data_IF_069853772477
#
_entry.id   IF_069853772477
#
_cell.length_a   1.000
_cell.length_b   1.000
_cell.length_c   1.000
_cell.angle_alpha   90.00
_cell.angle_beta   90.00
_cell.angle_gamma   90.00
#
_symmetry.space_group_name_H-M   'P 1'
#
loop_
_entity.id
_entity.type
_entity.pdbx_description
1 polymer ?
#
# COMPACT_ATOMS: atom_id res chain seq x y z
N UNK A 1 15.60 -27.60 2.49
CA UNK A 1 16.99 -27.28 3.22
C UNK A 1 18.47 -27.04 2.46
N UNK A 2 18.57 -25.62 1.94
CA UNK A 2 19.96 -25.55 1.80
C UNK A 2 20.78 -25.46 2.56
N UNK A 3 21.48 -26.42 3.09
CA UNK A 3 22.89 -26.45 3.53
C UNK A 3 23.72 -25.24 3.37
N UNK A 4 23.93 -25.14 1.86
CA UNK A 4 25.32 -23.80 1.91
C UNK A 4 24.91 -22.42 2.40
N UNK A 5 23.75 -22.09 2.80
CA UNK A 5 23.10 -20.68 3.21
C UNK A 5 23.25 -20.97 4.52
N UNK A 6 22.94 -21.97 5.00
CA UNK A 6 23.15 -21.52 6.34
C UNK A 6 24.11 -21.26 7.72
N UNK A 7 25.16 -21.37 6.91
CA UNK A 7 26.68 -21.00 7.66
C UNK A 7 26.59 -19.57 7.67
N UNK A 8 26.60 -19.24 6.05
CA UNK A 8 27.02 -17.62 6.05
C UNK A 8 25.66 -16.54 6.93
N UNK A 9 24.05 -17.17 6.64
CA UNK A 9 23.14 -16.57 7.48
C UNK A 9 23.49 -16.36 8.84
N UNK A 10 23.82 -17.57 9.74
CA UNK A 10 23.82 -17.86 10.95
C UNK A 10 24.01 -16.69 11.65
N UNK A 11 24.95 -15.51 11.62
CA UNK A 11 25.62 -14.41 12.40
C UNK A 11 24.22 -13.47 11.49
N UNK A 12 23.77 -13.30 10.78
CA UNK A 12 22.76 -12.55 10.74
C UNK A 12 21.45 -12.74 10.93
N UNK A 13 21.21 -14.31 11.16
CA UNK A 13 19.81 -14.64 11.49
C UNK A 13 19.63 -14.60 13.24
N UNK A 14 20.98 -14.60 14.04
CA UNK A 14 21.13 -14.04 15.32
C UNK A 14 20.88 -12.95 15.64
N UNK A 15 21.57 -12.17 14.88
CA UNK A 15 21.61 -10.80 14.81
C UNK A 15 20.13 -10.11 14.70
N UNK A 16 19.33 -10.15 13.52
CA UNK A 16 18.71 -10.19 13.35
C UNK A 16 17.13 -10.64 14.90
N UNK A 17 17.68 -11.53 14.93
CA UNK A 17 16.77 -12.13 16.31
C UNK A 17 16.99 -11.56 17.75
N UNK A 18 17.49 -10.74 17.80
CA UNK A 18 17.93 -10.25 18.83
C UNK A 18 17.12 -8.59 18.98
N UNK A 19 17.48 -8.35 17.16
CA UNK A 19 16.60 -6.67 17.23
C UNK A 19 14.97 -7.04 17.40
N UNK A 20 14.72 -8.48 16.44
CA UNK A 20 13.25 -8.39 16.49
C UNK A 20 12.44 -8.81 17.66
N UNK A 21 13.70 -9.50 19.08
CA UNK A 21 12.86 -9.78 20.37
C UNK A 21 13.22 -8.65 20.84
N UNK A 22 13.48 -6.88 20.25
CA UNK A 22 13.17 -5.93 21.72
C UNK A 22 11.92 -5.58 21.32
N UNK A 23 11.34 -4.93 22.46
CA UNK A 23 10.27 -4.23 22.27
C UNK A 23 9.72 -2.95 21.22
N UNK A 24 11.26 -2.71 20.89
CA UNK A 24 11.44 -1.90 19.72
C UNK A 24 12.21 -2.32 18.22
N UNK A 25 11.95 -3.09 17.32
CA UNK A 25 12.75 -3.53 16.78
C UNK A 25 13.63 -2.88 15.80
N UNK A 26 14.02 -1.69 16.01
CA UNK A 26 14.60 -0.52 14.92
C UNK A 26 16.33 -0.95 15.08
N UNK A 27 16.73 -1.55 14.41
CA UNK A 27 18.46 -1.66 14.19
C UNK A 27 19.11 0.15 14.34
N UNK A 28 20.14 -0.08 15.68
CA UNK A 28 21.22 1.40 15.44
C UNK A 28 21.90 1.43 14.91
N UNK A 29 22.20 2.34 14.41
CA UNK A 29 23.49 3.20 13.70
C UNK A 29 24.51 1.94 13.58
N UNK A 30 24.93 1.62 14.73
CA UNK A 30 25.77 0.48 14.20
C UNK A 30 25.79 -0.72 13.97
N UNK A 31 24.53 -1.44 14.49
CA UNK A 31 24.41 -2.35 14.05
C UNK A 31 23.86 -2.30 12.07
N UNK A 32 23.38 -1.21 11.82
CA UNK A 32 22.98 -1.13 10.21
C UNK A 32 24.36 -0.80 9.68
N UNK A 33 25.22 -0.55 10.21
CA UNK A 33 27.08 -0.84 9.52
C UNK A 33 27.32 -2.34 9.29
N UNK A 34 26.86 -2.88 10.42
CA UNK A 34 27.15 -4.24 10.64
C UNK A 34 26.40 -5.69 9.65
N UNK A 35 25.50 -5.19 9.40
CA UNK A 35 24.03 -5.91 8.62
C UNK A 35 24.16 -5.41 7.11
N UNK A 36 24.91 -3.99 6.77
CA UNK A 36 25.21 -3.83 5.06
C UNK A 36 26.10 -4.61 4.49
N UNK A 37 27.51 -5.17 4.68
CA UNK A 37 28.29 -5.58 4.09
C UNK A 37 28.44 -7.27 4.49
N UNK A 38 27.13 -7.50 5.66
CA UNK A 38 26.26 -8.87 5.31
C UNK A 38 25.24 -9.13 4.66
N UNK A 39 24.69 -8.11 4.83
CA UNK A 39 23.23 -8.26 3.39
C UNK A 39 23.71 -7.93 1.70
N UNK A 40 24.92 -7.19 1.66
CA UNK A 40 25.16 -7.62 0.04
C UNK A 40 26.11 -8.80 -0.16
N UNK A 41 26.19 -9.56 0.83
CA UNK A 41 26.74 -10.94 0.57
C UNK A 41 25.97 -11.60 0.44
N UNK A 42 24.74 -12.00 1.23
CA UNK A 42 23.61 -12.69 0.58
C UNK A 42 22.52 -12.17 -0.32
N UNK A 43 22.34 -11.02 -0.47
CA UNK A 43 21.49 -10.40 -1.32
C UNK A 43 22.41 -10.23 -2.91
N UNK A 44 22.84 -11.70 -3.63
CA UNK A 44 23.42 -11.37 -5.10
C UNK A 44 22.57 -10.68 -5.68
N UNK A 45 23.16 -9.27 -6.71
CA UNK A 45 22.56 -9.01 -7.43
C UNK A 45 22.00 -8.97 -8.81
N UNK A 46 22.46 -10.81 -9.09
CA UNK A 46 22.28 -11.51 -9.94
C UNK A 46 21.96 -12.48 -9.73
N UNK A 47 20.58 -13.11 -10.70
CA UNK A 47 20.50 -14.55 -10.34
C UNK A 47 21.60 -15.52 -10.39
N UNK A 48 21.70 -16.77 -9.01
CA UNK A 48 22.37 -17.27 -8.94
C UNK A 48 21.71 -18.99 -9.38
N UNK A 49 22.46 -20.04 -9.37
CA UNK A 49 21.92 -21.47 -9.45
C UNK A 49 21.63 -22.03 -8.37
N UNK A 50 21.42 -21.71 -6.86
CA UNK A 50 20.79 -21.31 -6.06
C UNK A 50 19.37 -21.22 -5.89
N UNK A 51 19.16 -19.79 -6.04
CA UNK A 51 18.02 -19.17 -6.44
C UNK A 51 17.40 -20.46 -7.32
N UNK A 52 17.66 -20.23 -8.37
CA UNK A 52 17.09 -21.13 -9.63
C UNK A 52 16.62 -22.72 -9.32
N UNK A 53 17.61 -23.31 -8.12
CA UNK A 53 16.82 -24.38 -7.88
C UNK A 53 15.88 -24.42 -6.78
N UNK A 54 16.13 -22.98 -5.66
CA UNK A 54 15.58 -23.28 -4.69
C UNK A 54 13.75 -22.71 -5.32
N UNK A 55 13.58 -22.00 -6.59
CA UNK A 55 12.67 -21.17 -7.44
C UNK A 55 11.91 -22.87 -7.88
N UNK A 56 12.40 -23.82 -8.50
CA UNK A 56 11.76 -25.16 -8.82
C UNK A 56 11.66 -26.05 -7.67
N UNK A 57 11.95 -26.02 -6.55
CA UNK A 57 11.70 -26.92 -5.66
C UNK A 57 10.43 -26.30 -4.93
N UNK A 58 10.82 -25.04 -4.27
CA UNK A 58 9.45 -24.12 -4.26
C UNK A 58 8.02 -24.66 -5.06
N UNK A 59 8.16 -24.56 -6.52
CA UNK A 59 6.70 -24.82 -7.31
C UNK A 59 7.02 -26.74 -7.37
N UNK A 60 7.81 -27.02 -6.73
CA UNK A 60 7.36 -28.68 -6.56
C UNK A 60 6.42 -29.16 -5.16
N UNK A 61 6.87 -28.01 -4.25
CA UNK A 61 6.53 -28.08 -3.02
C UNK A 61 4.96 -27.27 -3.01
N UNK A 62 5.01 -26.57 -4.01
CA UNK A 62 3.53 -25.87 -4.05
C UNK A 62 2.37 -27.09 -4.90
N UNK A 63 2.67 -27.65 -5.86
CA UNK A 63 2.80 -29.14 -6.60
C UNK A 63 1.89 -30.06 -5.28
N UNK A 64 2.62 -30.04 -4.51
CA UNK A 64 2.25 -31.48 -3.75
C UNK A 64 1.47 -30.67 -2.35
N UNK A 65 1.11 -29.42 -2.55
CA UNK A 65 0.26 -28.93 -1.55
C UNK A 65 1.31 -28.51 -0.23
N UNK A 66 2.35 -28.55 -0.12
CA UNK A 66 3.35 -27.76 0.52
C UNK A 66 3.88 -26.25 0.53
N UNK A 67 2.72 -25.09 1.02
CA UNK A 67 3.14 -23.96 0.95
C UNK A 67 1.69 -22.93 0.38
N UNK A 68 1.76 -22.00 0.43
CA UNK A 68 0.38 -21.19 0.02
C UNK A 68 0.96 -20.43 -1.21
N UNK A 69 0.21 -20.33 -2.23
CA UNK A 69 0.12 -20.06 -3.59
C UNK A 69 0.23 -18.13 -3.03
N UNK A 70 0.86 -17.48 -3.46
CA UNK A 70 0.77 -16.19 -3.46
C UNK A 70 -0.11 -15.26 -4.37
N UNK A 71 -1.17 -14.44 -3.35
CA UNK A 71 -2.47 -13.96 -4.32
C UNK A 71 -1.42 -12.17 -4.80
N UNK A 72 -1.75 -12.27 -5.78
CA UNK A 72 -1.36 -10.67 -6.80
C UNK A 72 -2.23 -9.56 -5.85
N UNK A 73 -3.40 -9.84 -6.26
CA UNK A 73 -4.31 -8.94 -5.58
C UNK A 73 -4.56 -8.43 -4.36
N UNK A 74 -3.74 -9.40 -3.38
CA UNK A 74 -3.82 -8.73 -1.60
C UNK A 74 -3.11 -8.19 -1.69
N UNK A 75 -3.42 -6.80 -1.10
CA UNK A 75 -2.60 -5.64 -0.52
C UNK A 75 -1.36 -5.39 0.02
N UNK A 76 -1.19 -6.67 0.39
CA UNK A 76 0.65 -7.08 0.99
C UNK A 76 1.42 -7.28 -0.20
N UNK A 77 1.00 -7.61 -0.86
CA UNK A 77 1.84 -7.43 -2.32
C UNK A 77 1.55 -6.17 -3.20
N UNK A 78 0.27 -5.63 -3.21
CA UNK A 78 0.45 -3.97 -3.72
C UNK A 78 0.81 -3.04 -3.25
N UNK A 79 1.34 -2.32 -3.46
CA UNK A 79 1.83 -0.85 -3.01
C UNK A 79 1.30 0.44 -3.67
N UNK A 80 1.04 1.00 -2.77
CA UNK A 80 0.87 2.58 -3.62
C UNK A 80 2.12 3.42 -3.68
N UNK A 81 2.55 3.69 -4.92
CA UNK A 81 3.63 4.89 -5.35
C UNK A 81 3.11 6.13 -4.71
N UNK A 82 3.88 6.56 -3.99
CA UNK A 82 3.90 8.24 -3.65
C UNK A 82 4.35 9.36 -4.84
N UNK A 83 3.57 10.26 -4.89
CA UNK A 83 4.50 11.34 -5.65
C UNK A 83 5.96 11.55 -5.34
N UNK A 84 5.78 11.43 -3.86
CA UNK A 84 8.04 11.49 -4.20
C UNK A 84 8.57 10.29 -4.02
N UNK A 85 8.03 9.03 -4.73
CA UNK A 85 8.62 7.87 -5.12
C UNK A 85 9.12 8.10 -6.78
N UNK A 86 7.70 9.05 -7.61
CA UNK A 86 7.38 9.56 -8.64
C UNK A 86 8.49 10.56 -8.90
N UNK A 87 8.74 11.46 -8.41
CA UNK A 87 9.34 12.56 -8.81
C UNK A 87 11.13 12.35 -8.78
N UNK A 88 11.55 10.97 -7.51
CA UNK A 88 12.18 10.88 -7.55
C UNK A 88 12.82 9.97 -8.69
N UNK A 89 12.23 9.13 -8.81
CA UNK A 89 12.63 8.21 -10.20
C UNK A 89 12.72 9.41 -11.68
N UNK A 90 11.83 10.24 -11.75
CA UNK A 90 12.21 10.96 -12.89
C UNK A 90 13.58 11.69 -12.41
N UNK A 91 13.71 12.47 -11.48
CA UNK A 91 14.82 12.92 -11.31
C UNK A 91 16.01 12.28 -11.05
N UNK A 92 16.41 10.81 -11.20
CA UNK A 92 17.21 10.00 -11.21
C UNK A 92 17.76 9.96 -12.74
N UNK A 93 16.51 9.64 -13.21
CA UNK A 93 16.96 9.87 -15.43
C UNK A 93 17.02 11.17 -15.38
N UNK A 94 17.05 12.37 -15.18
CA UNK A 94 17.21 13.61 -14.95
C UNK A 94 18.98 13.89 -15.26
N UNK A 95 19.37 13.46 -13.30
CA UNK A 95 20.62 13.30 -12.99
C UNK A 95 21.68 12.15 -14.36
N UNK A 96 21.14 10.97 -14.44
CA UNK A 96 21.89 10.02 -15.54
C UNK A 96 22.14 10.65 -16.89
N UNK A 97 21.12 11.29 -17.07
CA UNK A 97 21.61 12.34 -18.83
C UNK A 97 22.44 13.21 -18.20
N UNK A 98 22.51 13.85 -17.47
CA UNK A 98 23.20 15.49 -16.61
C UNK A 98 24.58 14.29 -17.02
N UNK A 99 24.78 13.49 -15.87
CA UNK A 99 26.10 12.88 -16.22
C UNK A 99 26.62 12.42 -17.30
N UNK A 100 25.97 11.94 -18.35
CA UNK A 100 26.04 11.36 -19.32
C UNK A 100 26.76 12.66 -20.27
N UNK A 101 25.74 13.44 -20.15
CA UNK A 101 26.42 14.79 -21.11
C UNK A 101 28.04 15.31 -19.89
N UNK A 102 27.90 15.65 -19.03
CA UNK A 102 29.14 15.77 -18.41
C UNK A 102 30.85 15.19 -18.82
N UNK A 103 30.19 13.79 -19.03
CA UNK A 103 31.42 12.63 -19.32
C UNK A 103 31.57 12.93 -20.91
N UNK A 104 30.93 13.51 -21.79
CA UNK A 104 30.85 13.34 -22.84
C UNK A 104 31.56 15.27 -23.20
N UNK A 105 31.38 16.13 -22.32
CA UNK A 105 32.06 17.04 -22.59
C UNK A 105 33.36 17.45 -21.97
N UNK A 106 33.31 16.34 -20.99
CA UNK A 106 34.93 16.26 -20.24
C UNK A 106 36.17 15.75 -21.16
N UNK A 107 35.14 14.54 -22.23
CA UNK A 107 36.21 14.20 -22.88
C UNK A 107 36.28 15.13 -24.40
N UNK A 108 36.14 16.04 -25.06
CA UNK A 108 35.76 16.77 -25.71
C UNK A 108 36.33 17.82 -25.97
N UNK A 109 36.78 18.52 -24.48
CA UNK A 109 37.22 19.93 -24.03
C UNK A 109 38.40 20.12 -23.42
N UNK A 110 39.34 21.09 -23.38
CA UNK A 110 40.41 21.12 -23.34
C UNK A 110 40.18 21.16 -21.89
N UNK A 111 41.60 20.52 -20.87
CA UNK A 111 41.26 19.94 -19.44
C UNK A 111 41.93 21.58 -18.92
N UNK A 112 42.15 22.45 -19.38
CA UNK A 112 43.03 23.82 -18.92
C UNK A 112 41.78 24.95 -18.87
N UNK A 113 41.15 25.03 -19.73
CA UNK A 113 40.26 25.75 -19.55
C UNK A 113 38.52 25.33 -19.57
N UNK A 114 38.36 24.26 -18.93
CA UNK A 114 37.20 23.84 -18.41
C UNK A 114 36.81 24.01 -17.16
N UNK A 115 35.43 25.09 -17.16
CA UNK A 115 35.14 25.26 -15.45
C UNK A 115 34.12 24.36 -15.38
N UNK A 116 33.85 24.34 -13.78
CA UNK A 116 32.40 23.41 -13.70
C UNK A 116 30.60 23.95 -14.06
N UNK A 117 30.88 25.21 -14.11
CA UNK A 117 29.76 25.92 -14.81
C UNK A 117 29.73 25.97 -16.05
N UNK A 118 30.95 25.56 -16.96
CA UNK A 118 30.90 25.09 -18.20
C UNK A 118 30.23 23.92 -19.01
N UNK A 119 30.95 22.69 -17.70
CA UNK A 119 30.38 21.54 -17.88
C UNK A 119 28.52 21.38 -17.48
N UNK A 120 28.65 21.58 -16.22
CA UNK A 120 27.07 21.45 -15.74
C UNK A 120 25.95 22.26 -16.43
N UNK A 121 24.69 21.54 -17.24
CA UNK A 121 23.82 22.35 -17.68
C UNK A 121 22.69 21.60 -16.87
N UNK A 122 21.70 22.59 -16.55
CA UNK A 122 20.64 22.20 -15.69
C UNK A 122 19.22 21.82 -16.50
N UNK A 123 19.54 22.03 -18.02
CA UNK A 123 18.33 21.70 -18.82
C UNK A 123 17.83 20.11 -18.69
N UNK A 124 18.78 19.23 -19.11
CA UNK A 124 18.04 18.07 -18.63
C UNK A 124 17.38 17.75 -17.93
N UNK A 125 17.71 18.25 -16.32
CA UNK A 125 17.13 18.13 -15.46
C UNK A 125 15.23 18.62 -15.53
N UNK A 126 15.52 19.93 -15.39
CA UNK A 126 14.32 20.74 -15.61
C UNK A 126 13.42 20.60 -16.83
N UNK A 127 13.98 19.71 -17.64
CA UNK A 127 12.80 19.41 -18.98
C UNK A 127 12.17 17.89 -18.33
N UNK A 128 12.85 17.05 -17.71
CA UNK A 128 12.02 15.76 -17.09
C UNK A 128 11.05 15.82 -15.99
N UNK A 129 11.48 17.12 -15.30
CA UNK A 129 10.51 17.74 -14.42
C UNK A 129 9.41 18.57 -15.23
N UNK A 130 9.97 19.13 -15.61
CA UNK A 130 8.57 19.93 -16.56
C UNK A 130 7.69 18.90 -17.31
N UNK A 131 8.08 18.00 -17.98
CA UNK A 131 7.61 16.59 -18.92
C UNK A 131 6.65 15.94 -17.94
N UNK A 132 7.50 15.62 -16.79
CA UNK A 132 6.49 15.01 -15.80
C UNK A 132 5.59 15.83 -15.35
N UNK A 133 5.05 17.09 -14.93
CA UNK A 133 3.95 17.56 -14.84
C UNK A 133 3.17 18.00 -15.46
N UNK A 134 3.73 18.22 -17.03
CA UNK A 134 2.64 18.64 -18.04
C UNK A 134 2.25 17.65 -18.38
N UNK A 135 2.94 16.03 -18.81
CA UNK A 135 2.03 15.29 -19.99
C UNK A 135 2.22 14.11 -19.00
N UNK A 136 2.67 13.44 -17.75
CA UNK A 136 2.34 12.66 -16.47
C UNK A 136 1.00 12.08 -16.80
N UNK A 137 0.01 10.86 -17.24
CA UNK A 137 -1.34 10.41 -16.91
C UNK A 137 -1.15 10.80 -15.34
N UNK A 138 -1.06 10.73 -14.20
CA UNK A 138 -0.74 10.71 -13.05
C UNK A 138 -0.65 12.02 -12.54
N UNK A 139 -0.29 13.21 -13.39
CA UNK A 139 -0.51 14.61 -12.93
C UNK A 139 -1.77 15.30 -13.53
N UNK A 140 -2.25 15.35 -12.91
CA UNK A 140 -4.05 16.03 -13.65
C UNK A 140 -3.95 17.08 -12.85
N UNK A 141 -5.10 17.96 -13.82
CA UNK A 141 -5.78 19.07 -13.01
C UNK A 141 -6.68 18.79 -11.95
N UNK A 142 -6.27 19.40 -11.00
CA UNK A 142 -7.13 19.37 -10.04
C UNK A 142 -8.92 19.81 -9.57
N UNK A 143 -9.69 18.78 -9.50
CA UNK A 143 -11.25 19.17 -9.40
C UNK A 143 -11.64 19.74 -8.26
N UNK A 144 -11.88 21.57 -8.25
CA UNK A 144 -12.12 21.98 -7.23
C UNK A 144 -13.35 22.85 -7.35
N UNK A 145 -14.22 21.84 -8.13
CA UNK A 145 -15.86 22.16 -7.69
C UNK A 145 -16.22 22.51 -6.34
N UNK A 146 -15.64 21.77 -5.64
CA UNK A 146 -16.58 21.58 -4.17
C UNK A 146 -14.92 20.87 -3.17
N UNK A 147 -15.01 21.58 -1.73
CA UNK A 147 -14.29 20.95 -1.17
C UNK A 147 -13.95 19.00 -0.91
N UNK A 148 -15.45 18.33 -1.08
CA UNK A 148 -14.76 16.97 -1.22
C UNK A 148 -15.00 16.20 -2.38
N UNK A 149 -14.69 16.87 -3.57
CA UNK A 149 -14.14 16.95 -5.31
C UNK A 149 -13.19 16.84 -4.71
N UNK A 150 -11.97 17.66 -4.09
CA UNK A 150 -10.81 18.36 -4.03
C UNK A 150 -10.16 17.44 -2.93
N UNK A 151 -10.68 16.78 -1.65
CA UNK A 151 -10.22 16.09 -1.14
C UNK A 151 -10.46 14.65 -1.52
N UNK A 152 -11.46 14.17 -2.47
CA UNK A 152 -11.72 13.07 -3.37
C UNK A 152 -10.51 12.51 -3.95
N UNK A 153 -10.23 14.02 -4.71
CA UNK A 153 -9.62 13.58 -5.81
C UNK A 153 -7.65 13.22 -5.34
N UNK A 154 -7.32 14.26 -3.79
CA UNK A 154 -6.29 13.95 -3.98
C UNK A 154 -6.18 12.58 -2.87
N UNK A 155 -6.71 11.86 -2.98
CA UNK A 155 -7.11 10.11 -2.15
C UNK A 155 -7.52 9.45 -3.51
N UNK A 156 -7.31 9.67 -4.24
CA UNK A 156 -7.71 8.92 -5.48
C UNK A 156 -6.34 7.96 -5.22
N UNK A 157 -6.38 6.52 -5.65
CA UNK A 157 -5.86 5.38 -5.97
C UNK A 157 -5.93 4.76 -7.60
N UNK A 158 -4.79 4.91 -8.24
CA UNK A 158 -4.78 4.81 -9.75
C UNK A 158 -3.72 3.02 -10.01
N UNK A 159 -4.68 2.18 -10.72
CA UNK A 159 -3.92 1.07 -11.02
C UNK A 159 -2.86 1.38 -12.58
N UNK A 160 -3.31 2.31 -12.88
CA UNK A 160 -2.78 2.92 -14.38
C UNK A 160 -1.91 4.56 -14.23
N UNK A 161 -1.08 4.18 -15.27
CA UNK A 161 0.21 5.01 -15.39
C UNK A 161 1.97 4.03 -15.37
N UNK A 162 2.41 4.78 -15.48
CA UNK A 162 3.83 4.59 -15.75
C UNK A 162 4.49 3.31 -14.31
N UNK A 163 4.71 2.56 -15.36
CA UNK A 163 4.84 1.05 -14.20
C UNK A 163 3.59 0.38 -13.59
N UNK A 164 2.62 0.75 -14.32
CA UNK A 164 1.46 0.39 -13.53
C UNK A 164 0.43 -0.80 -14.19
N UNK A 165 -0.58 -0.65 -14.54
CA UNK A 165 -1.39 -2.15 -15.53
C UNK A 165 -1.61 -0.81 -16.72
N UNK A 166 -1.61 -1.58 -18.18
CA UNK A 166 -2.25 -0.67 -19.55
C UNK A 166 -3.85 -1.47 -18.95
N UNK A 167 -4.74 -0.49 -19.52
CA UNK A 167 -6.07 -0.22 -19.60
C UNK A 167 -6.52 -1.88 -20.52
N UNK A 168 -6.15 -1.98 -21.38
CA UNK A 168 -6.35 -3.28 -22.50
C UNK A 168 -6.09 -4.29 -21.84
N UNK A 169 -4.69 -4.56 -21.15
CA UNK A 169 -4.63 -5.48 -20.49
C UNK A 169 -4.94 -6.06 -19.30
N UNK A 170 -5.59 -5.08 -18.32
CA UNK A 170 -6.54 -5.30 -17.27
C UNK A 170 -7.38 -6.41 -17.05
N UNK A 171 -7.36 -7.09 -16.77
CA UNK A 171 -8.06 -8.51 -16.80
C UNK A 171 -8.87 -8.01 -15.65
N UNK A 172 -10.48 -9.08 -15.60
CA UNK A 172 -11.61 -8.90 -14.50
C UNK A 172 -11.19 -8.85 -12.84
N UNK A 173 -9.99 -10.26 -12.69
CA UNK A 173 -9.35 -10.19 -11.32
C UNK A 173 -8.90 -8.78 -10.78
N UNK A 174 -8.20 -7.77 -11.35
CA UNK A 174 -7.45 -7.22 -11.06
C UNK A 174 -8.76 -5.75 -10.60
N UNK A 175 -9.94 -6.02 -11.40
CA UNK A 175 -10.82 -4.92 -10.98
C UNK A 175 -11.50 -5.52 -10.10
N UNK A 176 -11.70 -6.73 -9.88
CA UNK A 176 -13.02 -7.15 -8.64
C UNK A 176 -12.00 -6.41 -7.44
N UNK A 177 -13.14 -6.75 -6.18
CA UNK A 177 -13.21 -6.26 -4.56
C UNK A 177 -12.38 -7.62 -4.04
N UNK A 178 -11.16 -7.65 -3.67
CA UNK A 178 -9.99 -8.28 -2.88
C UNK A 178 -10.79 -8.34 -1.50
N UNK A 179 -10.54 -9.11 -0.15
CA UNK A 179 -11.06 -9.03 1.16
C UNK A 179 -9.98 -8.31 1.66
N UNK A 180 -9.23 -7.82 1.34
CA UNK A 180 -7.81 -6.69 1.94
C UNK A 180 -8.16 -5.77 1.59
N UNK A 181 -9.26 -5.50 0.76
CA UNK A 181 -9.77 -4.07 0.46
C UNK A 181 -10.23 -3.00 1.62
N UNK A 182 -10.93 -4.16 2.37
CA UNK A 182 -11.45 -4.01 3.67
C UNK A 182 -10.83 -2.82 4.28
N UNK A 183 -11.29 -1.57 4.71
CA UNK A 183 -10.64 -0.76 5.78
C UNK A 183 -9.63 0.16 5.04
N UNK A 184 -9.26 0.03 3.46
CA UNK A 184 -8.11 0.27 3.02
C UNK A 184 -8.28 1.54 1.89
N UNK A 185 -9.18 0.45 1.10
CA UNK A 185 -9.67 0.80 -0.42
C UNK A 185 -11.34 0.98 -0.27
N UNK A 186 -11.82 1.73 -0.67
CA UNK A 186 -13.50 1.85 -0.67
C UNK A 186 -13.81 0.99 -2.36
N UNK A 187 -14.59 0.19 -1.37
CA UNK A 187 -15.33 -0.93 -2.34
C UNK A 187 -16.59 -0.31 -3.50
N UNK A 188 -16.92 1.14 -3.08
CA UNK A 188 -18.13 1.75 -4.02
C UNK A 188 -17.42 2.42 -5.02
N UNK A 189 -16.77 3.47 -3.93
CA UNK A 189 -16.45 4.49 -5.00
C UNK A 189 -15.78 4.32 -6.14
N UNK A 190 -16.22 4.21 -7.15
CA UNK A 190 -14.90 3.62 -8.63
C UNK A 190 -15.85 4.90 -9.79
N UNK A 191 -15.11 4.92 -10.55
CA UNK A 191 -15.39 5.60 -12.11
C UNK A 191 -16.54 4.47 -12.57
N UNK A 192 -17.39 5.29 -13.47
CA UNK A 192 -18.59 3.59 -14.39
C UNK A 192 -17.40 3.94 -15.55
N UNK A 193 -17.54 2.69 -16.24
CA UNK A 193 -17.53 2.73 -17.50
C UNK A 193 -15.56 2.06 -17.48
N UNK A 194 -15.18 2.17 -18.86
CA UNK A 194 -13.69 1.36 -18.97
C UNK A 194 -12.96 1.42 -17.46
N UNK A 195 -12.95 2.40 -16.78
CA UNK A 195 -11.76 2.51 -15.65
C UNK A 195 -12.05 1.99 -14.66
N UNK A 196 -13.65 1.15 -14.34
CA UNK A 196 -14.28 0.04 -13.13
C UNK A 196 -12.94 -0.37 -12.71
N UNK A 197 -12.77 -0.29 -11.29
CA UNK A 197 -11.82 -1.21 -10.46
C UNK A 197 -11.04 -0.73 -10.58
N UNK A 198 -9.90 -0.03 -11.72
CA UNK A 198 -8.55 0.77 -11.76
C UNK A 198 -8.60 1.93 -11.28
N UNK A 199 -9.48 2.58 -10.80
CA UNK A 199 -9.57 3.69 -10.05
C UNK A 199 -10.06 3.85 -8.69
N UNK A 200 -9.63 3.84 -7.78
CA UNK A 200 -10.62 3.74 -6.45
C UNK A 200 -9.66 4.94 -5.51
N UNK A 201 -10.73 4.57 -4.81
CA UNK A 201 -10.49 5.59 -3.76
C UNK A 201 -9.85 5.22 -1.99
N UNK A 202 -9.33 5.40 -1.23
CA UNK A 202 -9.01 5.30 -0.32
C UNK A 202 -10.04 5.63 0.65
N UNK A 203 -10.03 4.46 1.52
CA UNK A 203 -11.04 4.54 2.79
C UNK A 203 -10.80 5.43 3.99
N UNK A 204 -11.83 5.81 4.55
CA UNK A 204 -11.65 7.21 5.65
C UNK A 204 -10.78 7.23 6.64
N UNK A 205 -10.07 6.00 6.99
CA UNK A 205 -9.33 6.16 8.51
C UNK A 205 -7.98 5.42 7.94
N UNK A 206 -8.02 4.73 6.32
CA UNK A 206 -6.91 4.19 5.74
C UNK A 206 -5.78 5.67 5.75
N UNK A 207 -4.01 5.04 6.10
CA UNK A 207 -2.92 5.67 6.32
C UNK A 207 -1.91 4.88 4.96
N UNK A 208 -1.39 5.58 4.12
CA UNK A 208 -0.21 4.80 3.47
C UNK A 208 0.93 5.18 4.77
N UNK A 209 1.79 3.55 4.54
CA UNK A 209 3.08 3.36 5.66
C UNK A 209 4.28 4.05 4.61
N UNK A 210 5.70 4.11 5.18
CA UNK A 210 6.76 4.91 4.67
C UNK A 210 7.21 4.11 3.31
N UNK A 211 6.84 2.53 3.39
CA UNK A 211 7.28 1.57 2.70
C UNK A 211 6.14 1.19 0.94
N UNK A 212 4.79 2.07 1.21
CA UNK A 212 3.99 1.97 0.56
C UNK A 212 2.22 1.65 0.74
N UNK A 213 2.78 0.55 1.35
CA UNK A 213 1.54 -0.24 1.81
C UNK A 213 0.47 0.01 2.78
N UNK A 214 -1.15 0.14 2.58
CA UNK A 214 -1.89 0.91 2.98
C UNK A 214 -1.98 0.04 4.54
N UNK A 215 -2.27 1.01 5.49
CA UNK A 215 -2.74 0.22 6.34
C UNK A 215 -4.23 1.02 7.04
N UNK A 216 -5.15 -0.03 8.02
CA UNK A 216 -6.15 0.06 8.16
C UNK A 216 -5.74 0.47 10.15
N UNK A 217 -6.90 1.07 10.67
CA UNK A 217 -6.89 0.90 12.10
C UNK A 217 -7.90 0.01 12.94
N UNK A 218 -7.22 -0.08 14.07
CA UNK A 218 -8.10 -1.58 14.77
C UNK A 218 -7.60 -1.03 16.24
N UNK A 219 -8.93 -1.50 16.61
CA UNK A 219 -8.98 -1.22 18.55
C UNK A 219 -8.55 -2.23 18.97
N UNK A 220 -6.91 -2.67 19.91
CA UNK A 220 -6.73 -3.68 20.46
C UNK A 220 -7.56 -4.43 21.68
N UNK A 221 -7.71 -5.15 21.14
CA UNK A 221 -8.20 -6.31 22.93
C UNK A 221 -7.40 -7.28 23.56
N UNK A 222 -7.24 -6.79 24.90
CA UNK A 222 -6.56 -7.23 25.88
C UNK A 222 -6.62 -9.07 25.93
N UNK A 223 -6.23 -9.57 25.73
CA UNK A 223 -6.53 -11.15 25.98
C UNK A 223 -6.85 -11.50 27.51
N UNK A 224 -5.84 -10.99 28.30
CA UNK A 224 -5.99 -11.06 29.98
C UNK A 224 -7.26 -11.23 30.37
N UNK A 225 -7.96 -9.88 29.49
CA UNK A 225 -8.91 -9.40 30.64
C UNK A 225 -10.43 -9.42 29.62
N UNK A 226 -10.24 -9.74 28.55
CA UNK A 226 -10.82 -9.09 27.16
C UNK A 226 -11.83 -7.96 27.26
N UNK A 227 -11.11 -7.19 27.49
CA UNK A 227 -11.09 -6.08 27.33
C UNK A 227 -11.16 -5.03 26.06
N UNK A 228 -11.73 -4.61 25.17
CA UNK A 228 -11.42 -3.91 23.94
C UNK A 228 -10.95 -2.19 24.72
N UNK A 229 -9.69 -2.12 24.01
CA UNK A 229 -9.47 -1.02 25.01
C UNK A 229 -9.25 0.12 23.70
N UNK A 230 -8.37 1.14 24.51
CA UNK A 230 -8.18 2.51 23.31
C UNK A 230 -7.42 2.49 22.62
N UNK A 231 -6.39 1.89 22.62
CA UNK A 231 -4.98 1.78 21.52
C UNK A 231 -5.49 1.62 20.51
N UNK A 232 -4.75 2.39 19.58
CA UNK A 232 -4.78 1.95 17.95
C UNK A 232 -3.57 1.76 17.37
N UNK A 233 -3.83 0.34 17.01
CA UNK A 233 -3.11 -0.12 15.96
C UNK A 233 -3.53 0.16 14.38
N UNK A 234 -2.16 0.56 13.95
CA UNK A 234 -2.30 0.47 12.52
C UNK A 234 -1.96 -0.68 11.99
N UNK A 235 -2.65 -1.82 11.08
CA UNK A 235 -1.81 -3.09 10.57
C UNK A 235 -1.96 -2.63 9.11
N UNK A 236 -1.30 -3.31 8.60
CA UNK A 236 -0.63 -3.96 6.67
C UNK A 236 -1.47 -5.13 6.82
N UNK A 237 -2.18 -5.27 5.15
CA UNK A 237 -3.10 -6.28 5.44
C UNK A 237 -2.11 -7.94 5.82
N UNK A 238 -0.99 -8.08 5.42
CA UNK A 238 -0.16 -9.29 5.83
C UNK A 238 -0.35 -9.40 7.45
N UNK A 239 -0.22 -8.40 8.06
CA UNK A 239 -0.40 -8.21 9.67
C UNK A 239 -1.77 -8.57 9.93
N UNK A 240 -2.65 -8.32 9.29
CA UNK A 240 -4.37 -8.57 9.47
C UNK A 240 -4.42 -9.84 9.39
N UNK A 241 -4.14 -10.50 8.21
CA UNK A 241 -4.17 -11.92 7.95
C UNK A 241 -4.23 -12.81 9.29
N UNK A 242 -3.40 -12.95 10.35
CA UNK A 242 -2.86 -13.27 11.29
C UNK A 242 -3.97 -13.38 12.50
N UNK A 243 -4.60 -12.01 12.52
CA UNK A 243 -5.53 -11.59 13.73
C UNK A 243 -6.94 -12.32 13.15
N UNK A 244 -8.13 -12.08 14.54
CA UNK A 244 -8.60 -12.18 14.37
C UNK A 244 -9.77 -10.75 14.79
N UNK A 245 -10.51 -10.29 14.01
CA UNK A 245 -10.94 -8.58 13.71
C UNK A 245 -12.39 -8.90 14.32
N UNK A 246 -12.56 -8.47 15.44
CA UNK A 246 -13.89 -8.05 15.51
C UNK A 246 -14.88 -6.94 15.07
N UNK A 247 -15.99 -6.63 14.78
CA UNK A 247 -17.03 -6.16 14.01
C UNK A 247 -17.08 -4.78 14.96
N UNK A 248 -16.81 -3.57 14.09
CA UNK A 248 -17.42 -2.34 15.47
C UNK A 248 -18.77 -2.75 15.49
N UNK A 249 -19.63 -3.27 15.10
CA UNK A 249 -21.38 -3.16 15.36
C UNK A 249 -21.25 -3.91 17.22
N UNK A 250 -20.38 -4.77 17.16
CA UNK A 250 -20.85 -5.25 18.63
C UNK A 250 -21.07 -4.74 19.81
N UNK A 251 -21.73 -5.19 20.59
CA UNK A 251 -21.98 -4.50 21.56
C UNK A 251 -21.39 -4.54 22.66
N UNK A 252 -20.48 -3.19 23.39
CA UNK A 252 -19.63 -3.24 24.36
C UNK A 252 -20.52 -2.91 25.47
N UNK A 253 -19.94 -4.06 27.04
CA UNK A 253 -20.53 -3.44 28.36
C UNK A 253 -19.43 -2.06 28.94
N UNK A 254 -20.12 -1.67 29.53
CA UNK A 254 -19.45 -0.28 30.42
C UNK A 254 -17.87 -0.66 30.97
N UNK A 255 -17.76 -1.83 30.72
CA UNK A 255 -16.27 -2.02 31.06
C UNK A 255 -15.10 -2.37 29.49
N UNK A 256 -16.36 -2.05 28.52
CA UNK A 256 -15.23 -2.02 27.51
C UNK A 256 -14.98 -3.69 26.73
N UNK A 257 -16.12 -4.86 27.60
CA UNK A 257 -15.67 -5.86 27.09
C UNK A 257 -17.07 -6.47 26.38
N UNK A 258 -17.25 -7.77 25.25
CA UNK A 258 -18.08 -7.90 24.54
C UNK A 258 -19.56 -8.44 25.51
N UNK A 259 -20.44 -7.89 24.75
CA UNK A 259 -21.87 -8.75 25.63
C UNK A 259 -21.88 -10.04 25.56
N UNK A 260 -21.85 -10.43 24.23
CA UNK A 260 -22.39 -12.17 23.29
C UNK A 260 -21.45 -12.84 23.69
N UNK A 261 -21.44 -13.97 24.06
CA UNK A 261 -20.02 -14.97 24.31
C UNK A 261 -19.76 -15.90 22.85
N UNK A 262 -20.37 -15.30 21.60
CA UNK A 262 -20.22 -15.38 20.16
C UNK A 262 -19.99 -14.10 19.98
N UNK A 263 -18.91 -13.34 19.24
CA UNK A 263 -18.76 -12.33 18.65
C UNK A 263 -18.25 -12.10 16.99
N UNK A 264 -19.67 -11.55 16.55
CA UNK A 264 -19.49 -11.57 14.89
C UNK A 264 -17.37 -11.11 14.33
N UNK A 265 -17.00 -11.81 13.93
CA UNK A 265 -15.81 -11.06 13.65
C UNK A 265 -15.07 -12.10 12.40
N UNK A 266 -14.32 -11.18 11.32
CA UNK A 266 -13.32 -11.26 10.39
C UNK A 266 -11.91 -12.13 10.48
N UNK A 267 -12.11 -13.27 9.85
CA UNK A 267 -10.28 -13.66 9.79
C UNK A 267 -10.26 -14.45 8.32
N UNK A 268 -9.04 -13.24 7.64
CA UNK A 268 -9.00 -13.49 6.33
C UNK A 268 -10.39 -13.04 5.41
N UNK A 269 -10.57 -14.03 4.47
CA UNK A 269 -11.60 -14.04 3.70
C UNK A 269 -13.09 -14.39 4.53
N UNK A 270 -13.19 -15.47 5.63
CA UNK A 270 -14.23 -15.43 6.64
C UNK A 270 -15.03 -14.81 7.32
N UNK A 271 -16.21 -14.56 7.05
CA UNK A 271 -17.03 -13.91 8.12
C UNK A 271 -17.40 -15.37 9.08
N UNK A 272 -17.27 -15.46 10.21
CA UNK A 272 -17.48 -16.33 10.81
C UNK A 272 -17.81 -15.30 12.40
N UNK A 273 -18.56 -16.48 13.24
CA UNK A 273 -18.72 -16.06 14.88
C UNK A 273 -17.81 -16.84 15.60
N UNK A 274 -16.77 -16.21 16.60
CA UNK A 274 -16.00 -17.10 17.29
C UNK A 274 -16.55 -16.58 18.85
N UNK A 275 -15.70 -17.01 19.81
CA UNK A 275 -15.58 -17.16 20.97
C UNK A 275 -14.90 -15.99 21.34
N UNK A 276 -15.64 -14.74 22.03
CA UNK A 276 -15.61 -13.52 22.32
C UNK A 276 -13.26 -13.31 22.72
N UNK A 277 -13.19 -14.49 24.07
CA UNK A 277 -11.60 -15.15 24.33
C UNK A 277 -10.53 -14.90 23.01
N UNK A 278 -11.20 -15.45 22.00
CA UNK A 278 -10.30 -15.13 20.58
C UNK A 278 -9.94 -14.09 19.91
N UNK A 279 -10.54 -12.94 19.84
CA UNK A 279 -10.91 -11.71 19.48
C UNK A 279 -9.20 -11.37 19.50
N UNK A 280 -8.71 -10.69 18.31
CA UNK A 280 -7.71 -9.99 18.91
C UNK A 280 -7.75 -8.37 18.85
N UNK A 281 -8.69 -8.28 17.89
CA UNK A 281 -8.94 -6.42 17.81
C UNK A 281 -10.30 -6.25 17.17
N UNK A 282 -10.54 -5.37 17.31
CA UNK A 282 -11.66 -4.46 16.67
C UNK A 282 -11.76 -3.47 16.16
N UNK A 283 -12.91 -3.47 15.09
CA UNK A 283 -12.90 -2.22 14.11
C UNK A 283 -13.16 -1.07 14.78
N UNK A 284 -12.29 0.06 14.71
CA UNK A 284 -13.03 1.79 15.19
C UNK A 284 -14.10 1.68 15.28
N UNK A 285 -14.82 1.80 13.64
CA UNK A 285 -15.80 2.28 13.47
C UNK A 285 -16.32 2.11 11.53
N UNK A 286 -17.85 1.12 11.89
CA UNK A 286 -18.26 0.92 10.03
C UNK A 286 -17.52 1.64 9.51
N UNK A 287 -17.51 3.03 9.73
CA UNK A 287 -17.24 3.90 8.34
C UNK A 287 -16.12 3.85 7.86
N UNK A 288 -14.80 2.90 8.29
CA UNK A 288 -13.85 2.60 8.20
C UNK A 288 -13.73 1.96 6.66
N UNK A 289 -15.01 1.23 6.31
CA UNK A 289 -15.21 0.70 5.41
C UNK A 289 -14.86 1.32 3.58
N UNK A 290 -16.08 2.61 3.90
CA UNK A 290 -16.01 3.39 2.86
C UNK A 290 -15.01 4.94 2.49
N UNK A 291 -15.14 5.55 1.41
CA UNK A 291 -14.37 6.56 1.06
C UNK A 291 -14.94 7.91 1.85
N UNK A 292 -14.67 9.01 1.78
CA UNK A 292 -15.18 10.16 2.46
C UNK A 292 -16.47 10.14 1.63
N UNK A 293 -16.26 11.02 0.51
CA UNK A 293 -17.36 10.92 -0.46
C UNK A 293 -18.45 9.93 -0.09
N UNK A 294 -18.27 8.25 0.26
CA UNK A 294 -19.52 7.58 0.14
C UNK A 294 -20.07 7.22 1.39
N UNK A 295 -19.47 7.60 2.84
CA UNK A 295 -19.46 7.80 4.20
C UNK A 295 -20.47 9.00 4.37
N UNK A 296 -20.45 10.40 3.05
CA UNK A 296 -21.56 11.27 3.13
C UNK A 296 -22.97 10.60 3.17
N UNK A 297 -23.37 9.63 2.20
CA UNK A 297 -24.71 9.27 2.04
C UNK A 297 -25.51 8.36 2.81
N UNK A 298 -26.45 9.31 3.29
CA UNK A 298 -27.58 8.99 4.42
C UNK A 298 -28.46 7.58 3.84
N UNK A 299 -28.16 7.01 5.33
CA UNK A 299 -28.74 5.70 5.16
C UNK A 299 -28.35 4.63 4.18
N UNK A 300 -26.78 4.58 3.68
CA UNK A 300 -25.98 3.98 3.01
C UNK A 300 -26.20 2.44 2.89
N UNK A 301 -26.51 1.85 4.64
CA UNK A 301 -26.78 0.24 4.05
C UNK A 301 -27.78 0.17 4.19
N UNK A 302 -28.96 0.74 4.04
CA UNK A 302 -30.53 0.51 2.67
C UNK A 302 -30.00 0.59 1.28
N UNK A 303 -28.89 1.07 0.92
CA UNK A 303 -28.99 1.34 -0.64
C UNK A 303 -28.34 -0.12 -1.03
N UNK A 304 -28.36 -0.27 -2.42
CA UNK A 304 -27.71 -0.99 -3.84
C UNK A 304 -26.79 -0.26 -4.08
N UNK A 305 -25.53 -1.12 -3.89
CA UNK A 305 -24.10 -0.99 -4.11
C UNK A 305 -24.11 -0.13 -5.48
N UNK A 306 -25.08 -0.25 -6.81
CA UNK A 306 -24.72 0.21 -7.99
C UNK A 306 -25.44 2.00 -7.88
N UNK A 307 -26.74 1.83 -6.79
CA UNK A 307 -27.09 3.24 -6.45
C UNK A 307 -26.08 4.28 -5.77
N UNK A 308 -25.07 3.84 -4.61
CA UNK A 308 -24.84 4.27 -4.00
C UNK A 308 -23.25 4.58 -4.88
N UNK A 309 -22.73 3.50 -5.79
CA UNK A 309 -21.50 4.18 -6.44
C UNK A 309 -22.19 5.42 -7.45
N UNK A 310 -23.23 5.67 -7.77
CA UNK A 310 -23.56 7.22 -8.78
C UNK A 310 -23.61 7.69 -7.65
N UNK A 311 -24.64 7.52 -6.58
CA UNK A 311 -24.69 8.69 -5.49
C UNK A 311 -23.29 9.47 -4.97
N UNK A 312 -21.84 8.48 -4.55
CA UNK A 312 -20.44 9.01 -4.36
C UNK A 312 -19.83 9.91 -5.92
N UNK A 313 -19.92 9.86 -6.70
CA UNK A 313 -20.12 10.36 -7.77
C UNK A 313 -20.39 11.17 -7.74
N UNK A 314 -21.83 11.84 -8.26
CA UNK A 314 -22.44 12.85 -7.86
C UNK A 314 -22.28 13.87 -6.84
N UNK A 315 -21.92 13.35 -5.91
CA UNK A 315 -21.86 14.24 -5.12
C UNK A 315 -20.39 15.50 -5.10
N UNK A 316 -19.63 14.61 -6.02
CA UNK A 316 -18.37 15.84 -6.90
C UNK A 316 -18.69 16.25 -8.00
N UNK A 317 -20.26 16.04 -8.31
CA UNK A 317 -20.70 16.71 -9.10
C UNK A 317 -21.35 18.59 -9.14
N UNK A 318 -20.84 19.36 -9.89
CA UNK A 318 -21.37 21.03 -9.70
C UNK A 318 -22.76 20.87 -10.13
N UNK A 319 -22.83 20.32 -11.50
CA UNK A 319 -24.36 20.21 -11.81
C UNK A 319 -25.37 20.17 -10.79
N UNK A 320 -25.67 19.41 -9.39
CA UNK A 320 -26.05 19.11 -8.64
C UNK A 320 -26.63 19.92 -8.26
N UNK A 321 -25.80 21.80 -8.16
CA UNK A 321 -26.25 22.75 -7.31
C UNK A 321 -26.63 23.53 -7.80
N UNK A 322 -26.28 23.61 -9.54
CA UNK A 322 -26.38 25.09 -10.19
C UNK A 322 -28.24 24.80 -10.58
N UNK A 323 -28.62 23.29 -10.32
CA UNK A 323 -30.07 23.74 -10.80
C UNK A 323 -30.97 23.86 -10.01
N UNK A 324 -31.25 24.46 -8.81
CA UNK A 324 -32.32 23.93 -7.83
C UNK A 324 -32.27 25.35 -7.06
N UNK A 325 -31.43 26.67 -7.73
CA UNK A 325 -31.69 27.90 -7.06
C UNK A 325 -32.87 28.73 -7.76
#
# INVERSE_FOLDING_TARGET
RVTGVQTCALPICKLFHEILSRENPVPTKEEKKEIRPLADKLCHKHVTVDDIVASVSTNLDLKYGIGTIDNIDHLGNRRVRSVGELLQNQLHVGISRLERLIKERMATQDPMEVTASGLINIRPVSAVIREFFGSSQLSQFMDQTNPIAELTHKRKLSALGPGGLNRDRATFEVRDIHHTHYGRMCPIETPEGQNIGLISSLATFAKVNEYGFIMSPYRRVDKDTGIVTDHVDYLTADEEDRYIVAQANEPLDENGRFVHERVACRHQDLITEMPREKMDYMDVSPKQLVSVATALIPFLENDDTNRALMGSNMQRSEERRVGKE
#
